data_IF_706803752589
#
_entry.id   IF_706803752589
#
_cell.length_a   1.000
_cell.length_b   1.000
_cell.length_c   1.000
_cell.angle_alpha   90.00
_cell.angle_beta   90.00
_cell.angle_gamma   90.00
#
_symmetry.space_group_name_H-M   'P 1'
#
loop_
_entity.id
_entity.type
_entity.pdbx_description
1 polymer ?
#
# COMPACT_ATOMS: atom_id res chain seq x y z
N UNK A 1 -0.43 -43.74 -15.71
CA UNK A 1 -0.29 -42.38 -15.74
C UNK A 1 1.08 -41.85 -15.17
N UNK A 2 2.06 -41.54 -16.26
CA UNK A 2 3.59 -41.21 -15.72
C UNK A 2 3.49 -40.36 -15.17
N UNK A 3 3.26 -39.49 -14.19
CA UNK A 3 3.52 -38.44 -13.34
C UNK A 3 5.12 -38.09 -13.66
N UNK A 4 5.16 -37.59 -14.67
CA UNK A 4 6.61 -36.43 -15.36
C UNK A 4 7.22 -36.44 -13.64
N UNK A 5 8.15 -36.04 -13.78
CA UNK A 5 9.22 -36.13 -11.90
C UNK A 5 9.15 -34.91 -11.53
N UNK A 6 8.56 -33.86 -11.85
CA UNK A 6 8.11 -32.31 -11.35
C UNK A 6 6.82 -31.78 -11.18
N UNK A 7 5.77 -32.84 -11.58
CA UNK A 7 4.08 -32.41 -11.28
C UNK A 7 3.44 -32.68 -10.04
N UNK A 8 2.77 -32.20 -9.50
CA UNK A 8 1.77 -31.92 -8.60
C UNK A 8 0.20 -32.17 -8.91
N UNK A 9 -0.30 -32.75 -8.53
CA UNK A 9 -2.17 -32.78 -8.68
C UNK A 9 -2.58 -32.75 -6.82
N UNK A 10 -2.85 -31.99 -6.39
CA UNK A 10 -3.93 -31.36 -5.28
C UNK A 10 -5.18 -31.19 -5.44
N UNK A 11 -6.34 -32.02 -4.47
CA UNK A 11 -7.62 -31.88 -4.80
C UNK A 11 -7.99 -30.81 -4.02
N UNK A 12 -8.45 -29.81 -3.50
CA UNK A 12 -8.69 -28.81 -2.95
C UNK A 12 -10.15 -28.95 -2.93
N UNK A 13 -10.99 -29.11 -1.61
CA UNK A 13 -12.03 -29.51 -0.64
C UNK A 13 -12.31 -27.90 -0.24
N UNK A 14 -13.21 -26.89 -0.82
CA UNK A 14 -13.45 -26.22 -0.15
C UNK A 14 -14.72 -26.35 1.39
N UNK A 15 -14.15 -25.33 2.05
CA UNK A 15 -14.69 -25.96 3.09
C UNK A 15 -16.23 -24.97 3.21
N UNK A 16 -17.18 -25.57 3.96
CA UNK A 16 -18.31 -25.26 4.60
C UNK A 16 -18.26 -23.17 4.95
N UNK A 17 -17.49 -23.19 5.65
CA UNK A 17 -17.26 -21.59 6.12
C UNK A 17 -17.24 -20.40 5.08
N UNK A 18 -16.04 -20.99 4.31
CA UNK A 18 -15.73 -20.24 3.11
C UNK A 18 -17.54 -20.12 2.19
N UNK A 19 -17.74 -21.40 1.75
CA UNK A 19 -18.85 -21.21 0.91
C UNK A 19 -19.69 -19.90 0.74
N UNK A 20 -20.06 -19.04 2.07
CA UNK A 20 -20.71 -17.50 2.67
C UNK A 20 -19.85 -16.63 1.59
N UNK A 21 -19.06 -16.69 1.77
CA UNK A 21 -17.74 -15.57 1.32
C UNK A 21 -17.85 -15.93 -0.40
N UNK A 22 -17.67 -17.14 -0.98
CA UNK A 22 -17.42 -17.25 -2.60
C UNK A 22 -17.90 -16.17 -3.35
N UNK A 23 -19.32 -15.86 -2.73
CA UNK A 23 -19.85 -14.77 -3.57
C UNK A 23 -19.15 -13.58 -4.08
N UNK A 24 -18.19 -12.56 -2.90
CA UNK A 24 -17.56 -11.81 -2.93
C UNK A 24 -16.44 -11.90 -3.50
N UNK A 25 -15.74 -13.15 -4.28
CA UNK A 25 -14.64 -13.21 -4.75
C UNK A 25 -14.39 -13.83 -6.65
N UNK A 26 -13.74 -13.61 -7.19
CA UNK A 26 -13.72 -14.63 -8.43
C UNK A 26 -12.32 -15.84 -7.92
N UNK A 27 -11.90 -15.74 -7.19
CA UNK A 27 -11.31 -16.90 -6.60
C UNK A 27 -10.71 -16.20 -5.12
N UNK A 28 -11.52 -17.31 -4.05
CA UNK A 28 -10.94 -16.80 -2.81
C UNK A 28 -9.78 -16.69 -1.65
N UNK A 29 -8.85 -16.51 -1.40
CA UNK A 29 -8.21 -15.65 -0.93
C UNK A 29 -7.31 -17.12 -0.37
N UNK A 30 -7.63 -17.38 0.48
CA UNK A 30 -7.72 -18.56 1.18
C UNK A 30 -7.59 -20.45 -0.03
N UNK A 31 -8.53 -20.18 -0.96
CA UNK A 31 -8.69 -21.27 -1.83
C UNK A 31 -6.99 -21.45 -2.71
N UNK A 32 -6.83 -19.71 -3.46
CA UNK A 32 -5.66 -19.60 -3.95
C UNK A 32 -4.71 -19.81 -2.66
N UNK A 33 -4.68 -19.92 -2.18
CA UNK A 33 -3.56 -19.73 -1.04
C UNK A 33 -3.27 -21.99 -1.06
N UNK A 34 -4.20 -22.75 -0.97
CA UNK A 34 -4.44 -23.79 -0.71
C UNK A 34 -3.45 -24.27 -2.06
N UNK A 35 -3.78 -23.41 -3.28
CA UNK A 35 -3.17 -23.94 -4.34
C UNK A 35 -1.10 -23.50 -4.80
N UNK A 36 -1.19 -22.99 -3.84
CA UNK A 36 0.30 -22.15 -3.46
C UNK A 36 0.70 -23.66 -2.69
N UNK A 37 0.25 -23.76 -1.48
CA UNK A 37 0.88 -24.95 -1.23
C UNK A 37 0.36 -26.30 -1.48
N UNK A 38 0.05 -26.60 -2.52
CA UNK A 38 0.20 -27.34 -3.49
C UNK A 38 1.88 -27.51 -4.30
N UNK A 39 2.35 -26.89 -4.30
CA UNK A 39 3.77 -26.45 -4.49
C UNK A 39 4.85 -27.08 -3.76
N UNK A 40 4.22 -27.08 -2.43
CA UNK A 40 4.88 -27.81 -1.30
C UNK A 40 5.44 -29.36 -1.04
N UNK A 41 4.53 -29.73 -1.97
CA UNK A 41 4.50 -31.11 -2.58
C UNK A 41 5.45 -31.36 -3.27
N UNK A 42 5.79 -30.75 -4.04
CA UNK A 42 6.53 -30.75 -5.06
C UNK A 42 8.40 -31.11 -4.75
N UNK A 43 8.39 -30.31 -3.80
CA UNK A 43 9.77 -30.78 -3.36
C UNK A 43 10.08 -31.87 -2.61
N UNK A 44 11.08 -32.48 -2.76
CA UNK A 44 11.75 -33.65 -2.25
C UNK A 44 11.71 -33.88 -0.59
N UNK A 45 11.84 -34.27 0.02
CA UNK A 45 11.63 -34.96 1.51
C UNK A 45 12.86 -34.11 2.33
N UNK A 46 13.79 -34.25 1.50
CA UNK A 46 15.22 -33.62 1.99
C UNK A 46 14.95 -32.09 2.02
N UNK A 47 14.38 -31.07 1.55
CA UNK A 47 14.62 -29.87 1.83
C UNK A 47 13.80 -29.14 2.91
N UNK A 48 14.56 -28.94 3.97
CA UNK A 48 13.64 -28.52 5.50
C UNK A 48 13.76 -26.83 5.01
N UNK A 49 13.86 -26.26 4.50
CA UNK A 49 13.58 -24.63 4.20
C UNK A 49 12.35 -24.54 4.52
N UNK A 50 11.94 -22.98 4.60
CA UNK A 50 10.48 -22.81 4.44
C UNK A 50 10.46 -21.60 3.37
N UNK A 51 9.77 -21.96 2.45
CA UNK A 51 9.63 -21.27 0.97
C UNK A 51 8.39 -20.75 0.81
N UNK A 52 8.56 -19.01 0.40
CA UNK A 52 7.51 -18.75 0.43
C UNK A 52 7.34 -18.21 -1.59
N UNK A 53 6.08 -17.74 -1.72
CA UNK A 53 5.50 -17.19 -2.97
C UNK A 53 5.92 -15.59 -2.98
N UNK A 54 7.30 -14.91 -4.00
CA UNK A 54 7.09 -13.44 -3.74
C UNK A 54 7.07 -13.31 -4.88
N UNK A 55 6.75 -14.09 -6.40
CA UNK A 55 6.60 -13.06 -7.15
C UNK A 55 5.29 -14.10 -8.09
N UNK A 56 4.46 -13.48 -9.10
CA UNK A 56 3.82 -14.52 -10.62
C UNK A 56 3.90 -13.65 -11.46
N UNK A 57 4.51 -13.94 -12.77
CA UNK A 57 4.69 -13.16 -13.90
C UNK A 57 3.17 -12.89 -14.29
N UNK A 58 2.11 -13.95 -14.21
CA UNK A 58 0.89 -13.73 -14.65
C UNK A 58 -0.26 -14.67 -13.82
N UNK A 59 -1.53 -14.44 -14.10
CA UNK A 59 -2.44 -14.78 -13.41
C UNK A 59 -3.67 -14.49 -14.53
N UNK A 60 -4.09 -15.65 -15.04
CA UNK A 60 -5.71 -15.43 -15.99
C UNK A 60 -6.68 -16.22 -15.24
N UNK A 61 -7.56 -15.81 -15.16
CA UNK A 61 -8.86 -16.33 -14.24
C UNK A 61 -9.65 -16.22 -15.51
N UNK A 62 -10.33 -16.99 -16.07
CA UNK A 62 -11.38 -17.84 -17.25
C UNK A 62 -12.60 -17.28 -16.43
N UNK A 63 -12.66 -18.23 -15.14
CA UNK A 63 -14.29 -18.88 -14.52
C UNK A 63 -14.11 -18.51 -12.91
N UNK A 64 -15.05 -17.91 -12.84
CA UNK A 64 -15.29 -17.94 -10.89
C UNK A 64 -15.42 -19.79 -10.69
N UNK A 65 -14.34 -19.59 -9.38
CA UNK A 65 -14.27 -20.64 -8.56
C UNK A 65 -15.72 -21.23 -7.84
N UNK A 66 -15.96 -22.09 -8.33
CA UNK A 66 -17.40 -23.01 -7.67
C UNK A 66 -16.92 -23.12 -5.93
N UNK A 67 -17.78 -23.91 -5.53
CA UNK A 67 -17.60 -24.15 -4.04
C UNK A 67 -17.33 -25.74 -4.11
N UNK A 68 -17.64 -26.70 -5.05
CA UNK A 68 -17.42 -27.85 -5.38
C UNK A 68 -15.79 -28.00 -5.14
N UNK A 69 -15.38 -29.29 -5.17
CA UNK A 69 -13.86 -29.66 -4.89
C UNK A 69 -13.44 -29.27 -6.60
N UNK A 70 -12.00 -29.00 -6.71
CA UNK A 70 -11.49 -28.55 -7.76
C UNK A 70 -9.74 -29.02 -8.11
N UNK A 71 -9.22 -29.44 -8.75
CA UNK A 71 -7.88 -29.28 -8.91
C UNK A 71 -6.75 -28.22 -9.42
N UNK A 72 -5.74 -28.41 -8.63
CA UNK A 72 -4.70 -27.40 -8.37
C UNK A 72 -3.22 -28.04 -9.03
N UNK A 73 -3.22 -28.38 -10.11
CA UNK A 73 -1.80 -28.87 -11.25
C UNK A 73 -1.01 -28.50 -10.94
N UNK A 74 0.18 -28.50 -10.12
CA UNK A 74 1.50 -27.48 -10.47
C UNK A 74 2.77 -28.39 -11.21
N UNK A 75 3.37 -27.61 -12.08
CA UNK A 75 4.81 -27.85 -13.15
C UNK A 75 5.54 -27.22 -12.29
N UNK A 76 6.69 -27.95 -11.28
CA UNK A 76 7.92 -27.08 -11.25
C UNK A 76 8.96 -27.02 -12.00
N UNK A 77 9.32 -26.00 -11.82
CA UNK A 77 10.79 -25.51 -12.78
C UNK A 77 11.85 -24.96 -11.98
N UNK A 78 12.85 -26.29 -12.15
CA UNK A 78 14.35 -25.22 -11.35
C UNK A 78 15.17 -24.36 -11.86
N UNK A 79 15.40 -23.09 -11.43
CA UNK A 79 16.34 -21.75 -11.67
C UNK A 79 17.35 -22.42 -11.46
N UNK A 80 18.63 -21.17 -12.09
CA UNK A 80 19.86 -21.38 -11.78
C UNK A 80 20.25 -21.27 -10.83
N UNK A 81 19.32 -20.46 -9.46
CA UNK A 81 19.88 -20.36 -8.03
C UNK A 81 19.13 -21.66 -7.38
N UNK A 82 19.32 -22.52 -6.65
CA UNK A 82 19.05 -23.67 -6.01
C UNK A 82 18.12 -23.24 -4.95
N UNK A 83 18.05 -21.53 -4.19
CA UNK A 83 17.22 -21.23 -3.36
C UNK A 83 15.64 -20.56 -3.80
N UNK A 84 15.32 -20.48 -5.72
CA UNK A 84 14.44 -20.11 -6.28
C UNK A 84 13.77 -21.13 -7.16
N UNK A 85 12.73 -21.55 -7.08
CA UNK A 85 11.74 -22.35 -7.72
C UNK A 85 10.42 -21.25 -8.57
N UNK A 86 10.24 -21.39 -9.79
CA UNK A 86 9.78 -21.51 -10.55
C UNK A 86 8.07 -22.25 -10.69
N UNK A 87 7.27 -22.25 -10.91
CA UNK A 87 5.86 -23.05 -10.62
C UNK A 87 5.40 -22.48 -11.84
N UNK A 88 4.67 -23.27 -12.66
CA UNK A 88 2.79 -23.01 -13.05
C UNK A 88 1.97 -23.68 -12.62
N UNK A 89 1.09 -23.05 -12.05
CA UNK A 89 0.03 -23.41 -11.35
C UNK A 89 -1.42 -23.36 -12.26
N UNK A 90 -2.11 -25.00 -12.76
CA UNK A 90 -3.48 -25.06 -13.30
C UNK A 90 -4.30 -25.02 -12.11
N UNK A 91 -5.29 -24.20 -12.38
CA UNK A 91 -6.70 -24.76 -11.64
C UNK A 91 -7.92 -24.94 -12.23
N UNK A 92 -8.46 -25.85 -12.15
CA UNK A 92 -9.49 -26.83 -12.98
C UNK A 92 -10.50 -27.28 -12.36
N UNK A 93 -12.13 -27.32 -12.98
CA UNK A 93 -13.03 -27.55 -11.93
C UNK A 93 -12.76 -29.16 -12.05
N UNK A 94 -13.80 -29.46 -11.61
CA UNK A 94 -14.45 -31.01 -11.34
C UNK A 94 -14.58 -32.07 -12.69
N UNK A 95 -14.86 -30.89 -13.80
CA UNK A 95 -15.19 -31.48 -15.07
C UNK A 95 -14.00 -31.05 -16.19
N UNK A 96 -12.71 -30.71 -15.19
CA UNK A 96 -11.53 -30.83 -16.15
C UNK A 96 -11.25 -29.30 -16.80
N UNK A 97 -12.64 -28.07 -16.75
CA UNK A 97 -12.30 -27.33 -17.55
C UNK A 97 -11.33 -26.07 -16.78
N UNK A 98 -10.55 -25.63 -16.99
CA UNK A 98 -9.45 -24.78 -16.24
C UNK A 98 -9.79 -23.45 -16.23
N UNK A 99 -10.26 -23.30 -15.17
CA UNK A 99 -10.72 -21.99 -14.78
C UNK A 99 -9.91 -20.91 -13.85
N UNK A 100 -8.54 -21.14 -13.89
CA UNK A 100 -7.49 -20.01 -13.63
C UNK A 100 -6.46 -20.82 -13.86
N UNK A 101 -5.08 -20.65 -14.07
CA UNK A 101 -3.33 -20.73 -14.58
C UNK A 101 -3.03 -18.67 -13.78
N UNK A 102 -1.67 -20.12 -13.36
CA UNK A 102 -0.65 -18.71 -12.61
C UNK A 102 0.54 -19.47 -13.06
N UNK A 103 1.40 -18.47 -14.11
CA UNK A 103 2.37 -18.85 -14.75
C UNK A 103 3.59 -18.36 -14.54
N UNK A 104 5.10 -18.93 -13.88
CA UNK A 104 5.64 -18.43 -13.36
C UNK A 104 5.70 -17.74 -11.92
N UNK A 105 5.10 -18.82 -11.56
CA UNK A 105 5.21 -18.58 -10.08
C UNK A 105 6.51 -19.03 -9.29
N UNK A 106 7.01 -17.49 -8.50
CA UNK A 106 8.68 -17.88 -8.03
C UNK A 106 8.34 -17.49 -6.42
N UNK A 107 8.94 -18.95 -6.20
CA UNK A 107 8.99 -19.35 -4.85
C UNK A 107 10.23 -19.49 -4.12
N UNK A 108 10.70 -18.58 -3.37
CA UNK A 108 12.00 -18.43 -2.40
C UNK A 108 11.90 -19.49 -1.56
N UNK A 109 12.82 -19.87 -1.01
CA UNK A 109 14.19 -20.32 0.02
C UNK A 109 13.99 -19.05 1.38
N UNK A 110 13.58 -18.97 2.30
CA UNK A 110 13.76 -17.95 2.98
C UNK A 110 14.56 -18.68 4.08
N UNK A 111 15.48 -17.62 4.30
CA UNK A 111 16.67 -18.30 5.68
C UNK A 111 16.38 -17.58 6.81
N UNK A 112 16.09 -18.63 8.11
CA UNK A 112 15.19 -18.22 9.21
C UNK A 112 16.50 -16.80 9.75
N UNK A 113 17.41 -17.12 8.92
CA UNK A 113 18.68 -16.07 9.75
C UNK A 113 18.42 -14.78 8.85
N UNK A 114 17.51 -14.87 7.70
CA UNK A 114 17.56 -13.63 6.57
C UNK A 114 16.60 -13.17 7.16
N UNK A 115 15.39 -13.89 7.47
CA UNK A 115 14.44 -13.03 8.00
C UNK A 115 14.66 -12.32 9.17
N UNK A 116 15.71 -12.52 9.95
CA UNK A 116 15.91 -12.15 11.38
C UNK A 116 17.49 -11.17 11.35
N UNK A 117 17.84 -10.79 9.96
CA UNK A 117 18.22 -9.79 9.77
C UNK A 117 19.92 -9.73 10.13
N UNK A 118 20.32 -11.22 9.71
CA UNK A 118 21.88 -11.05 9.81
C UNK A 118 22.49 -11.78 8.16
N UNK A 119 23.00 -10.42 7.16
CA UNK A 119 23.90 -11.48 6.33
C UNK A 119 25.14 -10.21 6.00
N UNK A 120 25.83 -10.84 5.74
CA UNK A 120 26.95 -10.16 4.96
C UNK A 120 27.07 -10.38 3.42
N UNK A 121 26.69 -8.99 3.38
CA UNK A 121 26.92 -8.66 1.24
C UNK A 121 28.05 -8.80 0.71
N UNK A 122 28.06 -9.26 -0.04
CA UNK A 122 29.08 -9.71 -1.44
C UNK A 122 29.25 -8.38 -2.52
N UNK A 123 30.09 -7.61 -2.55
CA UNK A 123 29.90 -6.41 -3.66
C UNK A 123 29.77 -6.74 -4.97
N UNK A 124 30.01 -7.61 -5.65
CA UNK A 124 29.86 -8.02 -6.85
C UNK A 124 28.36 -7.44 -7.06
N UNK A 125 27.41 -8.43 -6.31
CA UNK A 125 26.22 -8.46 -6.70
C UNK A 125 25.39 -6.62 -6.96
N UNK A 126 26.41 -5.80 -6.57
CA UNK A 126 26.07 -4.33 -6.57
C UNK A 126 26.13 -3.85 -7.37
N UNK A 127 27.29 -4.11 -8.91
CA UNK A 127 27.64 -3.94 -9.92
C UNK A 127 26.86 -4.07 -11.15
N UNK A 128 25.83 -3.58 -11.39
CA UNK A 128 24.96 -3.35 -12.62
C UNK A 128 24.36 -2.00 -12.85
N UNK A 129 24.41 -2.00 -14.23
CA UNK A 129 23.79 -0.58 -14.93
C UNK A 129 22.10 -0.87 -15.51
N UNK A 130 21.78 0.00 -15.44
CA UNK A 130 20.15 -0.01 -16.52
C UNK A 130 20.46 0.59 -17.60
N UNK A 131 20.39 -0.02 -18.65
CA UNK A 131 20.34 0.14 -20.01
C UNK A 131 19.02 0.28 -20.79
N UNK A 132 18.68 1.37 -20.95
CA UNK A 132 16.96 1.46 -21.44
C UNK A 132 17.45 1.49 -23.42
N UNK A 133 16.86 0.61 -23.71
CA UNK A 133 16.94 0.08 -25.26
C UNK A 133 15.78 0.64 -25.83
N UNK A 134 15.66 1.82 -26.99
CA UNK A 134 14.56 2.30 -27.75
C UNK A 134 13.49 1.17 -27.92
N UNK A 135 12.55 0.93 -28.03
CA UNK A 135 11.46 -0.06 -28.65
C UNK A 135 11.06 0.54 -29.37
N UNK A 136 10.28 0.47 -30.83
CA UNK A 136 9.51 0.70 -31.30
C UNK A 136 7.84 0.85 -31.07
N UNK A 137 7.47 1.94 -30.67
CA UNK A 137 6.21 1.92 -30.20
C UNK A 137 5.01 1.24 -31.51
N UNK A 138 4.08 0.31 -30.94
CA UNK A 138 3.26 -0.05 -31.89
C UNK A 138 1.90 0.96 -31.67
N UNK A 139 2.07 0.91 -33.63
CA UNK A 139 1.02 2.48 -33.69
C UNK A 139 -0.62 2.18 -33.55
N UNK A 140 -0.91 0.84 -33.00
CA UNK A 140 -2.97 0.88 -33.28
C UNK A 140 -3.11 0.40 -32.15
N UNK A 141 -2.33 0.74 -30.62
CA UNK A 141 -3.02 -0.49 -29.71
C UNK A 141 -3.48 1.08 -28.79
N UNK A 142 -3.76 1.66 -29.10
CA UNK A 142 -3.88 3.35 -28.65
C UNK A 142 -5.17 4.03 -29.13
N UNK A 143 -5.80 3.83 -30.47
CA UNK A 143 -6.29 5.15 -31.80
C UNK A 143 -7.96 4.97 -30.90
N UNK A 144 -8.37 4.11 -29.82
CA UNK A 144 -9.54 4.22 -29.38
C UNK A 144 -10.02 4.77 -28.04
N UNK A 145 -8.55 5.27 -27.45
CA UNK A 145 -8.64 6.00 -26.18
C UNK A 145 -8.40 7.43 -26.76
N UNK A 146 -10.03 8.21 -26.08
CA UNK A 146 -10.12 9.50 -25.83
C UNK A 146 -9.43 10.29 -25.64
N UNK A 147 -9.01 11.33 -26.26
CA UNK A 147 -8.20 12.22 -25.48
C UNK A 147 -8.36 12.75 -24.71
N UNK A 148 -7.18 13.01 -23.62
CA UNK A 148 -7.67 13.65 -22.39
C UNK A 148 -8.46 14.93 -21.98
N UNK A 149 -8.13 16.00 -23.34
CA UNK A 149 -8.57 16.79 -23.60
C UNK A 149 -10.70 16.86 -23.83
N UNK A 150 -10.60 15.82 -24.26
CA UNK A 150 -12.26 15.65 -24.30
C UNK A 150 -12.60 14.73 -23.25
N UNK A 151 -12.23 13.81 -22.40
CA UNK A 151 -12.19 13.63 -20.94
C UNK A 151 -12.63 15.06 -20.15
N UNK A 152 -11.58 15.61 -20.14
CA UNK A 152 -11.66 17.00 -18.90
C UNK A 152 -12.91 17.71 -19.31
N UNK A 153 -13.04 18.15 -20.92
CA UNK A 153 -13.94 18.98 -21.15
C UNK A 153 -15.64 18.34 -20.67
N UNK A 154 -15.68 16.91 -20.45
CA UNK A 154 -16.74 16.15 -20.25
C UNK A 154 -17.46 16.40 -19.02
N UNK A 155 -15.83 15.41 -17.72
CA UNK A 155 -15.82 14.84 -16.72
C UNK A 155 -15.65 15.76 -15.86
N UNK A 156 -15.38 17.36 -15.86
CA UNK A 156 -14.90 18.25 -15.03
C UNK A 156 -16.51 18.71 -14.75
N UNK A 157 -17.42 19.18 -15.54
CA UNK A 157 -19.03 19.72 -14.87
C UNK A 157 -19.40 18.83 -13.83
N UNK A 158 -19.59 17.77 -14.80
CA UNK A 158 -20.31 16.67 -13.31
C UNK A 158 -19.42 16.62 -12.00
N UNK A 159 -18.10 16.47 -12.17
CA UNK A 159 -17.23 15.92 -11.33
C UNK A 159 -17.45 17.52 -10.05
N UNK A 160 -17.38 18.69 -10.54
CA UNK A 160 -17.88 19.95 -9.71
C UNK A 160 -19.15 19.65 -8.81
N UNK A 161 -20.24 19.62 -10.03
CA UNK A 161 -21.83 18.91 -9.32
C UNK A 161 -21.58 17.95 -8.34
N UNK A 162 -20.43 16.87 -8.35
CA UNK A 162 -20.23 15.53 -6.85
C UNK A 162 -19.84 16.30 -6.14
N UNK A 163 -18.69 17.27 -6.43
CA UNK A 163 -17.82 18.03 -5.05
C UNK A 163 -18.65 18.95 -4.37
N UNK A 164 -19.90 19.60 -5.13
CA UNK A 164 -20.59 20.52 -4.13
C UNK A 164 -21.52 19.48 -3.17
N UNK A 165 -21.76 18.28 -3.10
CA UNK A 165 -22.87 17.78 -2.21
C UNK A 165 -22.32 17.98 -0.78
N UNK A 166 -22.85 18.23 0.45
CA UNK A 166 -23.23 18.51 1.63
C UNK A 166 -21.49 17.89 2.48
N UNK A 167 -21.67 16.58 2.24
CA UNK A 167 -20.61 15.59 2.89
C UNK A 167 -19.13 16.34 2.35
N UNK A 168 -18.60 16.72 1.12
CA UNK A 168 -17.49 17.24 1.04
C UNK A 168 -17.21 18.27 1.49
N UNK A 169 -18.19 19.52 1.14
CA UNK A 169 -18.19 20.89 2.09
C UNK A 169 -17.82 20.59 3.41
N UNK A 170 -18.54 19.68 4.43
CA UNK A 170 -18.45 19.48 5.77
C UNK A 170 -16.60 18.93 5.88
N UNK A 171 -16.53 17.96 5.23
CA UNK A 171 -15.26 17.26 5.00
C UNK A 171 -13.95 18.07 5.01
N UNK A 172 -14.26 19.13 3.66
CA UNK A 172 -13.11 20.22 3.56
C UNK A 172 -12.96 21.18 4.61
N UNK A 173 -14.12 21.32 5.46
CA UNK A 173 -13.84 22.47 6.64
C UNK A 173 -13.22 21.88 7.77
N UNK A 174 -13.17 20.53 8.35
CA UNK A 174 -12.83 19.50 8.70
C UNK A 174 -11.36 19.75 8.76
N UNK A 175 -11.03 19.36 7.16
CA UNK A 175 -9.27 19.25 7.26
C UNK A 175 -8.58 20.13 7.82
N UNK A 176 -9.21 21.44 7.19
CA UNK A 176 -8.01 22.56 8.49
C UNK A 176 -7.68 22.41 10.19
N UNK A 177 -8.89 21.49 10.41
CA UNK A 177 -8.68 21.47 12.20
C UNK A 177 -7.87 20.24 12.38
N UNK A 178 -7.30 19.48 11.50
CA UNK A 178 -6.24 18.37 11.96
C UNK A 178 -5.26 19.05 11.72
N UNK A 179 -4.86 20.49 11.33
CA UNK A 179 -3.65 21.02 11.97
C UNK A 179 -3.50 20.95 12.99
N UNK A 180 -4.38 21.73 13.72
CA UNK A 180 -4.47 22.03 14.77
C UNK A 180 -3.98 20.31 15.60
N UNK A 181 -4.46 19.34 15.66
CA UNK A 181 -4.15 18.27 16.15
C UNK A 181 -2.52 17.82 16.05
N UNK A 182 -2.33 17.99 14.61
CA UNK A 182 -1.22 17.84 14.46
C UNK A 182 0.11 18.58 15.04
N UNK A 183 -0.08 19.38 15.34
CA UNK A 183 0.56 20.50 15.83
C UNK A 183 0.65 20.19 17.25
N UNK A 184 -0.67 19.77 18.40
CA UNK A 184 -0.44 19.46 19.46
C UNK A 184 0.47 18.13 19.95
N UNK A 185 0.48 17.30 18.83
CA UNK A 185 1.00 15.58 18.81
C UNK A 185 2.30 16.51 18.81
N UNK A 186 3.17 17.53 17.70
CA UNK A 186 4.27 17.69 17.43
C UNK A 186 5.08 18.54 19.09
N UNK A 187 4.14 19.26 19.68
CA UNK A 187 4.56 19.65 20.90
C UNK A 187 4.37 18.91 22.30
N UNK A 188 3.67 17.95 22.08
CA UNK A 188 3.67 16.55 23.12
C UNK A 188 4.82 15.92 22.73
N UNK A 189 5.47 15.17 21.29
CA UNK A 189 6.59 14.49 21.43
C UNK A 189 7.65 15.55 21.91
N UNK A 190 8.50 17.01 21.27
CA UNK A 190 8.92 17.76 21.97
C UNK A 190 8.99 17.91 23.67
N UNK A 191 7.93 17.77 23.94
CA UNK A 191 8.26 17.70 25.94
C UNK A 191 8.18 16.59 26.43
N UNK A 192 7.76 15.32 25.74
CA UNK A 192 8.36 14.20 25.88
C UNK A 192 9.35 13.43 26.24
N UNK A 193 10.56 14.47 24.61
CA UNK A 193 12.03 14.07 24.76
C UNK A 193 12.38 15.44 25.91
N UNK A 194 11.36 16.15 26.68
CA UNK A 194 12.54 16.70 27.64
C UNK A 194 12.68 18.06 27.10
N UNK A 195 12.08 18.81 25.72
CA UNK A 195 12.28 19.61 25.36
C UNK A 195 10.98 20.76 25.90
N UNK A 196 11.18 21.79 26.71
CA UNK A 196 10.47 22.93 27.05
C UNK A 196 10.65 24.19 25.65
N UNK A 197 9.40 24.54 24.99
CA UNK A 197 9.68 25.91 24.56
C UNK A 197 9.66 27.14 25.46
N UNK A 198 10.65 27.67 25.56
CA UNK A 198 10.61 28.84 26.82
C UNK A 198 10.98 30.03 25.72
N UNK A 199 10.17 31.27 25.87
CA UNK A 199 10.41 32.70 25.06
C UNK A 199 11.41 33.03 25.05
N UNK A 200 11.64 33.40 24.35
CA UNK A 200 13.35 33.99 23.48
C UNK A 200 14.30 32.95 23.63
N UNK A 201 14.34 31.63 23.97
CA UNK A 201 15.38 30.35 23.82
C UNK A 201 15.69 30.41 22.59
N UNK A 202 17.01 30.40 21.97
CA UNK A 202 17.65 30.02 20.30
C UNK A 202 18.01 28.73 20.86
N UNK A 203 18.20 28.13 19.68
CA UNK A 203 18.66 26.70 19.71
C UNK A 203 19.52 26.66 18.09
N UNK A 204 20.33 25.78 17.43
CA UNK A 204 20.70 25.10 16.27
C UNK A 204 19.80 23.53 16.48
N UNK A 205 19.50 23.31 15.05
CA UNK A 205 18.96 22.66 15.14
C UNK A 205 19.61 20.98 15.36
N UNK A 206 21.09 21.26 14.91
CA UNK A 206 22.06 19.71 14.86
C UNK A 206 22.21 19.38 16.63
N UNK A 207 22.53 20.76 17.34
CA UNK A 207 22.67 20.73 18.48
C UNK A 207 21.33 20.20 19.52
N UNK A 208 19.81 20.65 19.28
CA UNK A 208 18.44 20.16 19.69
C UNK A 208 18.56 18.54 19.43
N UNK A 209 18.87 18.44 17.97
CA UNK A 209 18.63 16.73 17.89
C UNK A 209 19.37 15.54 18.19
N UNK A 210 20.56 16.12 18.86
CA UNK A 210 21.64 15.45 19.25
C UNK A 210 21.28 15.34 21.00
N UNK A 211 20.76 16.55 21.24
CA UNK A 211 20.16 16.80 22.53
C UNK A 211 19.26 16.11 22.83
N UNK A 212 18.02 15.74 22.16
CA UNK A 212 16.97 15.23 22.13
C UNK A 212 16.92 13.47 21.65
N UNK A 213 18.26 13.07 21.53
CA UNK A 213 18.50 11.82 20.69
C UNK A 213 18.13 11.68 19.42
N UNK A 214 17.94 12.44 18.45
CA UNK A 214 16.95 12.06 17.47
C UNK A 214 18.00 11.13 16.08
N UNK A 215 17.35 10.76 15.74
CA UNK A 215 18.60 9.98 14.97
C UNK A 215 18.93 10.43 13.58
N UNK A 216 19.90 10.05 12.83
CA UNK A 216 19.87 10.73 11.51
C UNK A 216 19.40 9.94 10.63
N UNK A 217 18.34 9.16 10.54
CA UNK A 217 17.61 8.46 9.57
C UNK A 217 16.25 9.76 9.82
N UNK A 218 15.70 10.03 10.72
CA UNK A 218 14.72 10.89 10.87
C UNK A 218 15.51 12.73 11.05
N UNK A 219 16.18 12.98 10.95
CA UNK A 219 16.74 14.58 9.99
C UNK A 219 16.09 15.38 10.00
N UNK A 220 15.27 14.68 8.61
CA UNK A 220 14.67 15.07 7.28
C UNK A 220 13.43 15.69 8.14
N UNK A 221 12.90 14.53 8.83
CA UNK A 221 11.56 15.02 9.37
C UNK A 221 11.70 16.44 10.57
N UNK A 222 12.58 15.59 11.57
CA UNK A 222 12.86 16.54 12.40
C UNK A 222 12.67 17.99 12.14
N UNK A 223 13.84 18.61 10.93
CA UNK A 223 13.83 20.03 10.32
C UNK A 223 12.50 20.28 10.01
N UNK A 224 11.44 19.42 9.33
CA UNK A 224 10.31 19.66 8.54
C UNK A 224 9.33 19.81 9.77
N UNK A 225 9.34 19.23 11.28
CA UNK A 225 8.78 20.09 12.30
C UNK A 225 9.23 21.23 12.74
N UNK A 226 10.08 21.42 13.22
CA UNK A 226 10.87 23.03 13.22
C UNK A 226 10.44 23.87 12.39
N UNK A 227 10.09 23.54 11.08
CA UNK A 227 9.75 24.57 9.98
C UNK A 227 7.93 24.89 10.09
N UNK A 228 7.23 23.66 10.90
CA UNK A 228 5.91 23.28 11.09
C UNK A 228 5.71 24.21 12.13
N UNK A 229 6.79 24.28 13.01
CA UNK A 229 6.11 25.38 14.39
C UNK A 229 6.78 26.67 14.26
N UNK A 230 7.39 26.96 12.83
CA UNK A 230 7.45 28.32 12.56
C UNK A 230 6.46 29.19 11.71
N UNK A 231 5.68 27.78 10.74
CA UNK A 231 4.83 28.16 10.15
C UNK A 231 3.53 28.79 10.93
N UNK A 232 3.30 27.95 12.28
CA UNK A 232 2.39 27.99 13.22
C UNK A 232 2.58 29.34 13.66
N UNK A 233 3.82 29.97 13.93
CA UNK A 233 4.09 30.97 14.70
C UNK A 233 5.05 31.13 16.26
N UNK A 234 5.16 29.60 16.38
CA UNK A 234 6.38 29.31 17.66
C UNK A 234 7.26 29.38 17.30
N UNK A 235 7.93 29.05 16.23
CA UNK A 235 9.45 29.58 16.00
C UNK A 235 9.90 30.47 14.72
N UNK A 236 10.44 31.35 14.80
CA UNK A 236 11.62 31.81 13.86
C UNK A 236 12.60 31.58 13.31
N UNK A 237 12.73 31.37 12.20
CA UNK A 237 14.55 31.19 12.11
C UNK A 237 14.97 32.46 12.19
N UNK A 238 16.18 32.25 12.99
CA UNK A 238 17.06 33.80 12.83
C UNK A 238 18.50 33.13 12.26
N UNK A 239 19.13 33.73 11.10
CA UNK A 239 20.36 33.10 10.71
C UNK A 239 20.33 31.68 10.56
N UNK A 240 21.30 30.72 11.41
CA UNK A 240 20.81 29.18 11.28
C UNK A 240 20.58 28.94 12.62
N UNK A 241 19.84 29.55 13.57
CA UNK A 241 19.14 29.25 14.96
C UNK A 241 17.98 29.16 14.73
N UNK A 242 16.82 28.75 15.47
CA UNK A 242 15.67 28.97 15.93
C UNK A 242 15.66 29.77 16.99
N UNK A 243 14.79 30.61 16.93
CA UNK A 243 14.00 31.12 18.38
C UNK A 243 12.59 30.88 18.42
N UNK A 244 12.70 30.59 19.78
CA UNK A 244 11.15 30.68 20.05
C UNK A 244 10.64 31.98 20.16
N UNK A 245 9.47 32.65 19.99
CA UNK A 245 9.17 33.80 19.39
C UNK A 245 7.81 33.79 20.38
N UNK A 246 6.75 33.29 20.97
CA UNK A 246 5.79 32.80 21.82
C UNK A 246 5.67 32.68 22.77
N UNK A 247 5.12 33.77 23.88
CA UNK A 247 5.53 34.29 25.51
C UNK A 247 4.82 32.79 25.99
N UNK A 248 3.83 32.12 25.52
CA UNK A 248 3.08 31.17 25.64
C UNK A 248 2.39 30.30 24.91
N UNK A 249 2.69 28.90 24.63
CA UNK A 249 2.62 27.85 24.22
C UNK A 249 0.59 27.42 24.71
N UNK A 250 -0.31 27.96 24.48
CA UNK A 250 -1.55 27.38 24.99
C UNK A 250 -2.00 26.33 24.20
N UNK A 251 -2.00 25.37 24.00
CA UNK A 251 -2.25 24.47 22.89
C UNK A 251 -2.82 23.36 23.47
N UNK A 252 -4.35 22.90 23.36
CA UNK A 252 -4.74 21.88 23.64
C UNK A 252 -4.13 20.41 23.79
N UNK A 253 -4.26 19.63 24.33
CA UNK A 253 -3.49 18.35 24.51
C UNK A 253 -4.31 17.75 23.34
N UNK A 254 -4.10 16.58 22.31
CA UNK A 254 -4.20 16.00 21.35
C UNK A 254 -5.28 15.21 21.98
N UNK A 255 -5.80 14.43 22.83
CA UNK A 255 -7.01 13.44 23.29
C UNK A 255 -8.14 14.71 23.45
N UNK A 256 -7.90 16.51 24.17
CA UNK A 256 -8.78 17.27 24.06
C UNK A 256 -8.93 17.60 22.60
N UNK A 257 -9.02 17.79 21.21
CA UNK A 257 -9.06 18.41 20.15
C UNK A 257 -9.74 16.95 19.60
N UNK A 258 -8.89 16.10 19.51
CA UNK A 258 -9.42 15.03 19.47
C UNK A 258 -11.02 14.38 19.89
N UNK A 259 -11.64 14.67 21.01
CA UNK A 259 -12.62 14.54 21.56
C UNK A 259 -13.21 15.44 20.90
N UNK A 260 -12.95 17.12 20.72
CA UNK A 260 -13.97 17.65 20.15
C UNK A 260 -14.43 17.30 19.09
N UNK A 261 -13.42 16.70 17.79
CA UNK A 261 -13.46 16.45 16.35
C UNK A 261 -14.18 14.82 16.68
N UNK A 262 -14.20 13.96 17.21
CA UNK A 262 -14.51 13.18 17.30
C UNK A 262 -16.23 12.23 16.99
N UNK A 263 -17.04 13.53 17.10
CA UNK A 263 -18.28 13.55 16.38
C UNK A 263 -18.60 13.35 14.54
N UNK A 264 -17.48 13.82 14.19
CA UNK A 264 -17.59 13.70 12.74
C UNK A 264 -16.91 12.51 12.05
N UNK A 265 -18.20 11.55 11.79
CA UNK A 265 -17.57 10.66 11.36
C UNK A 265 -16.88 10.84 9.47
N UNK A 266 -16.72 12.08 9.27
CA UNK A 266 -16.19 12.19 7.97
C UNK A 266 -14.59 12.27 7.78
N UNK A 267 -13.76 12.65 9.05
CA UNK A 267 -12.57 12.27 9.28
C UNK A 267 -11.63 11.52 10.10
N UNK A 268 -12.81 10.25 10.45
CA UNK A 268 -12.55 9.62 11.67
C UNK A 268 -11.37 8.48 10.88
N UNK A 269 -10.94 8.33 9.51
CA UNK A 269 -9.41 7.61 9.36
C UNK A 269 -8.38 8.51 9.45
N UNK A 270 -8.09 9.81 9.35
CA UNK A 270 -7.54 10.68 8.63
C UNK A 270 -7.55 11.15 10.81
N UNK A 271 -8.30 10.82 10.97
CA UNK A 271 -7.84 11.29 12.94
C UNK A 271 -7.25 9.86 13.46
N UNK A 272 -7.68 8.69 13.08
CA UNK A 272 -7.54 7.42 13.91
C UNK A 272 -5.66 7.41 13.20
N UNK A 273 -5.31 7.40 12.05
CA UNK A 273 -4.44 7.78 11.53
C UNK A 273 -2.82 8.79 12.11
N UNK A 274 -3.98 10.08 12.16
CA UNK A 274 -2.46 11.12 12.92
C UNK A 274 -2.55 10.97 14.67
N UNK A 275 -3.70 10.20 15.36
CA UNK A 275 -3.49 9.75 16.61
C UNK A 275 -2.32 8.38 16.69
N UNK A 276 -2.55 7.50 16.08
CA UNK A 276 -1.87 6.36 16.35
C UNK A 276 -0.40 6.59 15.64
N UNK A 277 -0.25 7.39 14.99
CA UNK A 277 1.53 7.86 14.83
C UNK A 277 2.09 9.47 15.75
N UNK A 278 1.14 10.03 15.79
CA UNK A 278 1.42 11.00 16.29
C UNK A 278 1.25 11.29 17.90
N UNK A 279 1.03 10.03 18.48
CA UNK A 279 1.37 9.94 19.97
C UNK A 279 2.39 9.01 20.36
N UNK A 280 2.92 8.77 18.90
CA UNK A 280 4.61 8.03 19.38
C UNK A 280 5.79 8.61 18.12
N UNK A 281 5.24 10.16 18.21
CA UNK A 281 6.00 10.33 17.24
C UNK A 281 7.89 10.88 17.94
N UNK A 282 7.44 10.91 19.24
CA UNK A 282 8.84 10.82 19.83
C UNK A 282 9.54 9.88 20.00
N UNK A 283 8.93 8.81 19.58
CA UNK A 283 9.70 7.03 20.14
C UNK A 283 10.49 6.76 18.62
N UNK A 284 9.28 7.43 17.77
CA UNK A 284 9.70 7.21 15.57
C UNK A 284 11.37 8.08 15.71
N UNK A 285 11.22 9.55 16.23
CA UNK A 285 12.22 10.40 16.09
C UNK A 285 13.42 10.13 16.43
N UNK A 286 13.46 9.08 17.97
CA UNK A 286 14.47 8.90 18.45
C UNK A 286 15.17 7.13 17.82
N UNK A 287 14.36 6.67 17.41
CA UNK A 287 14.24 5.69 16.33
C UNK A 287 14.20 4.56 17.39
N UNK A 288 13.54 4.36 18.22
CA UNK A 288 12.73 3.52 19.30
C UNK A 288 11.66 2.78 18.79
N UNK A 289 10.86 3.50 17.53
CA UNK A 289 9.85 2.75 17.01
C UNK A 289 10.29 2.67 15.48
N UNK A 290 9.49 1.81 15.05
CA UNK A 290 9.58 1.45 13.93
C UNK A 290 8.34 1.88 13.46
N UNK A 291 8.13 3.34 12.17
CA UNK A 291 7.19 3.72 11.93
C UNK A 291 6.44 3.26 10.86
N UNK A 292 7.20 1.99 9.89
CA UNK A 292 6.51 1.01 9.41
C UNK A 292 5.67 0.10 10.44
N UNK A 293 5.73 0.08 12.08
CA UNK A 293 4.67 -1.14 12.46
C UNK A 293 3.54 0.36 12.85
N UNK A 294 3.64 0.89 12.80
CA UNK A 294 2.61 2.30 13.30
C UNK A 294 1.83 2.26 11.78
N UNK A 295 2.05 2.14 10.55
CA UNK A 295 1.40 2.18 9.37
C UNK A 295 0.72 0.82 8.73
N UNK A 296 1.52 0.10 9.38
CA UNK A 296 1.07 -1.46 9.21
C UNK A 296 1.31 -2.44 10.31
N UNK A 297 0.41 -2.26 11.39
CA UNK A 297 0.08 -2.97 12.67
C UNK A 297 0.03 -4.57 12.32
N UNK A 298 1.09 -5.22 12.72
CA UNK A 298 1.13 -6.97 12.17
C UNK A 298 1.50 -7.22 10.87
N UNK A 299 1.49 -6.08 9.80
CA UNK A 299 1.56 -6.20 8.58
C UNK A 299 0.04 -5.75 8.04
N UNK A 300 -0.69 -5.50 8.63
CA UNK A 300 -2.32 -5.48 8.20
C UNK A 300 -1.83 -3.98 7.48
N UNK A 301 -2.42 -4.10 6.10
CA UNK A 301 -2.72 -2.93 5.32
C UNK A 301 -4.23 -2.30 5.70
N UNK A 302 -5.05 -2.92 5.99
CA UNK A 302 -6.52 -2.59 6.03
C UNK A 302 -6.69 -0.98 6.71
N UNK A 303 -5.41 -0.82 7.84
CA UNK A 303 -5.37 0.24 8.53
C UNK A 303 -5.42 1.68 7.57
N UNK A 304 -4.35 1.74 6.47
CA UNK A 304 -4.28 2.68 5.32
C UNK A 304 -5.40 2.14 4.31
N UNK A 305 -5.61 0.94 4.23
CA UNK A 305 -6.86 0.77 2.99
C UNK A 305 -7.95 1.82 3.48
N UNK A 306 -8.53 1.83 4.66
CA UNK A 306 -9.54 2.93 5.44
C UNK A 306 -9.39 4.29 4.61
N UNK A 307 -8.05 5.04 5.02
CA UNK A 307 -7.47 5.88 4.28
C UNK A 307 -7.73 5.98 3.08
N UNK A 308 -7.09 5.62 1.92
CA UNK A 308 -6.64 5.72 0.39
C UNK A 308 -7.81 5.04 -0.05
N UNK A 309 -9.36 4.46 0.39
CA UNK A 309 -10.61 3.96 -0.30
C UNK A 309 -11.46 4.47 0.84
N UNK A 310 -11.56 4.86 1.75
CA UNK A 310 -12.93 5.16 2.49
C UNK A 310 -13.01 6.26 2.93
N UNK A 311 -12.08 7.48 2.94
CA UNK A 311 -12.00 8.57 3.51
C UNK A 311 -12.68 8.72 2.48
N UNK A 312 -13.49 10.29 2.71
CA UNK A 312 -14.06 11.39 1.90
C UNK A 312 -13.72 11.77 0.81
N UNK A 313 -11.71 12.27 0.85
CA UNK A 313 -10.94 12.67 -0.35
C UNK A 313 -10.83 11.81 -1.16
N UNK A 314 -10.70 10.88 -0.35
CA UNK A 314 -10.05 9.26 -1.19
C UNK A 314 -10.86 9.23 -2.22
N UNK A 315 -12.66 8.55 -1.43
CA UNK A 315 -13.75 8.02 -2.31
C UNK A 315 -13.95 9.33 -3.35
N UNK A 316 -13.88 10.59 -3.53
CA UNK A 316 -13.69 11.45 -3.99
C UNK A 316 -12.43 11.32 -5.56
N UNK A 317 -11.22 10.99 -5.04
CA UNK A 317 -10.36 11.05 -6.06
C UNK A 317 -10.09 9.72 -6.97
N UNK A 318 -10.70 8.23 -6.28
CA UNK A 318 -11.22 6.90 -6.83
C UNK A 318 -11.81 7.53 -7.43
N UNK A 319 -13.36 7.28 -7.36
CA UNK A 319 -14.20 7.69 -8.83
C UNK A 319 -14.05 8.86 -9.77
N UNK A 320 -13.06 9.67 -9.18
CA UNK A 320 -12.46 10.37 -10.55
C UNK A 320 -11.77 9.60 -11.35
N UNK A 321 -10.95 8.97 -10.93
CA UNK A 321 -9.77 7.87 -11.62
C UNK A 321 -10.97 7.00 -12.62
N UNK A 322 -11.76 6.19 -11.87
CA UNK A 322 -12.98 5.46 -12.35
C UNK A 322 -13.67 6.42 -13.45
N UNK A 323 -14.17 7.54 -12.89
CA UNK A 323 -14.48 8.11 -14.13
C UNK A 323 -13.69 8.23 -15.94
N UNK A 324 -12.70 8.86 -15.18
CA UNK A 324 -11.58 9.14 -16.76
C UNK A 324 -11.01 7.66 -17.10
N UNK A 325 -11.39 6.49 -16.63
CA UNK A 325 -10.91 5.56 -17.08
C UNK A 325 -11.46 4.92 -18.03
N UNK A 326 -13.43 5.23 -17.40
CA UNK A 326 -14.51 4.57 -18.48
C UNK A 326 -14.40 5.16 -19.30
N UNK A 327 -14.29 6.61 -19.49
CA UNK A 327 -14.24 7.83 -20.39
C UNK A 327 -13.33 7.16 -21.43
N UNK A 328 -11.80 6.83 -20.99
CA UNK A 328 -11.06 7.09 -22.03
C UNK A 328 -10.85 5.77 -22.65
N UNK A 329 -12.10 4.69 -22.04
CA UNK A 329 -12.21 3.04 -22.78
C UNK A 329 -13.80 3.15 -23.36
N UNK A 330 -13.86 4.19 -23.50
CA UNK A 330 -15.55 4.04 -24.06
C UNK A 330 -15.79 3.70 -25.51
N UNK A 331 -14.68 4.23 -26.46
CA UNK A 331 -14.69 3.31 -27.75
C UNK A 331 -13.72 2.29 -27.90
N UNK A 332 -13.43 1.86 -26.68
CA UNK A 332 -12.34 0.00 -27.05
C UNK A 332 -13.17 -0.84 -28.05
N UNK A 333 -13.01 -1.15 -28.70
CA UNK A 333 -13.42 -2.66 -29.82
C UNK A 333 -12.91 -4.02 -28.69
N UNK A 334 -14.09 -4.47 -28.93
CA UNK A 334 -14.62 -5.92 -28.17
C UNK A 334 -13.21 -7.06 -28.43
N UNK A 335 -12.74 -6.49 -29.70
CA UNK A 335 -11.66 -7.63 -30.43
C UNK A 335 -9.81 -7.06 -29.69
N UNK A 336 -10.12 -5.68 -29.05
CA UNK A 336 -8.70 -5.44 -28.95
C UNK A 336 -8.91 -5.59 -27.32
N UNK A 337 -7.56 -6.43 -27.08
CA UNK A 337 -7.06 -6.28 -25.98
C UNK A 337 -6.32 -5.18 -25.02
N UNK A 338 -6.86 -4.88 -23.78
CA UNK A 338 -6.41 -3.94 -22.60
C UNK A 338 -5.50 -4.11 -22.16
N UNK A 339 -4.10 -3.52 -22.12
CA UNK A 339 -2.87 -3.60 -21.11
C UNK A 339 -2.93 -2.13 -20.08
N UNK A 340 -3.00 -2.55 -18.80
CA UNK A 340 -2.93 -1.80 -17.75
C UNK A 340 -2.08 -2.04 -16.85
N UNK A 341 -1.26 -0.85 -16.35
CA UNK A 341 -0.20 -1.16 -15.08
C UNK A 341 -0.64 -0.08 -14.11
N UNK A 342 -0.38 -0.57 -13.07
CA UNK A 342 -0.43 0.62 -11.95
C UNK A 342 0.64 0.43 -11.74
N UNK A 343 1.48 1.57 -11.35
CA UNK A 343 2.38 1.69 -10.38
C UNK A 343 2.29 2.01 -9.29
N UNK A 344 2.96 1.59 -8.00
CA UNK A 344 2.55 1.63 -6.76
C UNK A 344 1.52 1.34 -6.59
N UNK A 345 0.59 0.36 -6.85
CA UNK A 345 -1.10 0.18 -6.29
C UNK A 345 -1.32 0.11 -4.71
N UNK A 346 -0.16 -0.65 -3.91
CA UNK A 346 -0.11 -0.34 -2.62
C UNK A 346 -0.67 -1.28 -1.96
N UNK A 347 -1.65 -1.21 -1.41
CA UNK A 347 -3.31 -1.41 -0.42
C UNK A 347 -4.30 -1.81 -1.47
N UNK A 348 -4.16 -1.14 -2.73
CA UNK A 348 -5.28 -1.55 -3.76
C UNK A 348 -6.16 -0.64 -4.04
N UNK A 349 -6.55 0.62 -3.05
CA UNK A 349 -7.47 1.17 -2.68
C UNK A 349 -7.87 1.66 -4.29
N UNK A 350 -7.23 2.18 -4.67
CA UNK A 350 -7.29 2.86 -6.30
C UNK A 350 -7.69 1.63 -7.26
N UNK A 351 -7.01 0.70 -7.28
CA UNK A 351 -7.24 -0.67 -8.16
C UNK A 351 -8.65 -1.19 -8.12
N UNK A 352 -8.96 -1.15 -6.73
CA UNK A 352 -10.55 -1.50 -6.37
C UNK A 352 -11.69 -1.09 -7.12
N UNK A 353 -11.72 0.45 -7.30
CA UNK A 353 -12.53 1.21 -8.36
C UNK A 353 -12.08 1.17 -9.39
N UNK A 354 -11.43 0.71 -10.15
CA UNK A 354 -10.84 0.27 -11.74
C UNK A 354 -11.19 -0.64 -12.45
N UNK A 355 -11.04 -2.20 -11.54
CA UNK A 355 -11.38 -3.02 -11.91
C UNK A 355 -12.56 -4.17 -12.30
N UNK A 356 -13.48 -3.38 -11.46
CA UNK A 356 -15.19 -3.72 -11.79
C UNK A 356 -15.40 -2.84 -13.05
N UNK A 357 -14.66 -2.33 -13.70
CA UNK A 357 -15.44 -1.57 -15.17
C UNK A 357 -14.69 -1.90 -16.30
N UNK A 358 -13.10 -2.50 -16.15
CA UNK A 358 -12.64 -3.42 -17.31
C UNK A 358 -12.80 -4.49 -17.58
N UNK A 359 -13.47 -3.99 -18.98
CA UNK A 359 -13.91 -5.86 -19.31
C UNK A 359 -12.94 -6.72 -19.69
N UNK A 360 -13.24 -8.03 -19.39
CA UNK A 360 -12.41 -9.12 -19.37
C UNK A 360 -11.99 -10.01 -20.70
#
# INVERSE_FOLDING_TARGET
MDLEENQVFAQINPSETIAEELNHYQIHPILLDACFQAVGAAFSEEQLDTYLPVSFQQLIIHNKLDEKPFWSQVKLHFTSNPKVYSADILIANSEGEITAQINQLQIQAVNREAVLGNSTTNLQDWLYTVEWKPQPLSSSATNFVVQTQAIFDEIVPEFRQFLSQPQFKKYAELLPQLEDVSLSYIIQAFTQMGFEFTAKQQFLSQELADKLGITSKQQRLFERLLEILSEAGILQRKNQAWEVIQESIKIDSPSQIKTQLCLDLEIEAELSLLSACGSHLAEVLQGKLDPIQLLFPSGDVSFLTQLYQNSPGAKVMNTLVEKVIQKALENQPQTQKLKVLEIGAGTGGTTAYILPHLKT
#
